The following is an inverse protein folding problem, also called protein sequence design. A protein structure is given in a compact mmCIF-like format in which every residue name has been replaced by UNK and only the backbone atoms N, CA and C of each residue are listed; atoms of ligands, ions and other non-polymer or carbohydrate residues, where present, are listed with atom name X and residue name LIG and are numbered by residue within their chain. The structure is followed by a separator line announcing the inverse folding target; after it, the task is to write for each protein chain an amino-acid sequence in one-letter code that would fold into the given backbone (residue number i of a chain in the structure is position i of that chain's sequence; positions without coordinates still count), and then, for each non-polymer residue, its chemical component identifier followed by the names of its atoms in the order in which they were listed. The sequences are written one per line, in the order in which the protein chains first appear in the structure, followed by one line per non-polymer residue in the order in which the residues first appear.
data_IF_474730922383
#
_entry.id   IF_474730922383
#
_cell.length_a   1.000
_cell.length_b   1.000
_cell.length_c   1.000
_cell.angle_alpha   90.00
_cell.angle_beta   90.00
_cell.angle_gamma   90.00
#
_symmetry.space_group_name_H-M   'P 1'
#
loop_
_entity.id
_entity.type
_entity.pdbx_description
1 polymer ?
#
# COMPACT_ATOMS: atom_id res chain seq x y z
N UNK A 1 -17.25 -24.34 5.06
CA UNK A 1 -16.58 -23.06 5.55
C UNK A 1 -17.26 -22.02 6.92
N UNK A 2 -17.22 -21.91 8.11
CA UNK A 2 -17.98 -20.90 8.98
C UNK A 2 -17.96 -19.55 7.86
N UNK A 3 -18.74 -18.97 7.77
CA UNK A 3 -18.45 -17.58 7.47
C UNK A 3 -18.16 -17.27 8.70
N UNK A 4 -16.78 -16.38 8.65
CA UNK A 4 -16.38 -15.10 9.58
C UNK A 4 -16.69 -14.03 10.16
N UNK A 5 -17.29 -14.15 11.24
CA UNK A 5 -18.17 -12.70 10.94
C UNK A 5 -16.92 -11.46 10.88
N UNK A 6 -17.47 -10.25 10.02
CA UNK A 6 -16.76 -9.31 10.09
C UNK A 6 -16.33 -9.08 11.71
N UNK A 7 -15.07 -8.58 12.19
CA UNK A 7 -14.84 -8.42 13.20
C UNK A 7 -14.44 -6.91 13.26
N UNK A 8 -15.32 -6.37 14.14
CA UNK A 8 -15.84 -4.71 14.20
C UNK A 8 -14.28 -4.49 15.07
N UNK A 9 -13.99 -3.10 14.21
CA UNK A 9 -12.65 -3.37 14.97
C UNK A 9 -13.25 -2.02 15.96
N UNK A 10 -13.01 -1.18 17.38
CA UNK A 10 -13.46 -0.71 17.84
C UNK A 10 -12.48 0.47 17.50
N UNK A 11 -13.45 1.74 18.18
CA UNK A 11 -12.71 3.50 17.56
C UNK A 11 -11.03 3.48 18.78
N UNK A 12 -10.23 3.52 17.80
CA UNK A 12 -8.67 3.98 18.66
C UNK A 12 -9.02 4.94 19.84
N UNK A 13 -8.66 4.31 21.03
CA UNK A 13 -8.68 5.67 22.23
C UNK A 13 -7.11 6.01 22.32
N UNK A 14 -7.45 7.38 22.79
CA UNK A 14 -6.37 7.84 22.65
C UNK A 14 -5.70 7.68 24.16
N UNK A 15 -4.84 7.75 24.43
CA UNK A 15 -3.60 7.71 25.71
C UNK A 15 -3.79 9.02 26.03
N UNK A 16 -3.91 8.41 27.53
CA UNK A 16 -3.85 9.61 28.49
C UNK A 16 -2.40 10.14 28.42
N UNK A 17 -2.05 11.43 29.13
CA UNK A 17 -0.98 11.58 29.55
C UNK A 17 0.13 10.68 30.33
N UNK A 18 -0.93 10.37 31.49
CA UNK A 18 -0.07 9.23 32.34
C UNK A 18 0.61 8.36 31.49
N UNK A 19 -0.26 7.57 30.69
CA UNK A 19 -0.03 6.46 29.80
C UNK A 19 0.82 6.62 28.99
N UNK A 20 0.73 7.86 28.49
CA UNK A 20 1.80 8.07 27.52
C UNK A 20 3.39 7.97 28.04
N UNK A 21 3.46 8.46 29.31
CA UNK A 21 4.71 8.76 30.46
C UNK A 21 5.28 7.05 30.88
N UNK A 22 4.13 6.57 31.04
CA UNK A 22 4.39 5.35 31.41
C UNK A 22 4.80 4.20 30.28
N UNK A 23 4.36 4.56 29.29
CA UNK A 23 4.63 3.68 28.05
C UNK A 23 5.76 3.81 27.47
N UNK A 24 6.33 5.27 27.54
CA UNK A 24 7.88 5.76 26.91
C UNK A 24 8.99 4.86 28.68
N UNK A 25 8.42 5.32 29.53
CA UNK A 25 9.43 4.82 30.90
C UNK A 25 9.58 3.40 30.76
N UNK A 26 8.57 2.46 30.60
CA UNK A 26 8.85 0.68 30.30
C UNK A 26 9.32 1.05 28.90
N UNK A 27 9.69 1.16 27.88
CA UNK A 27 10.17 0.80 26.86
C UNK A 27 11.33 2.47 26.75
N UNK A 28 12.05 2.69 28.07
CA UNK A 28 13.15 3.33 27.75
C UNK A 28 13.15 4.44 26.81
N UNK A 29 12.36 4.91 26.34
CA UNK A 29 12.46 5.87 25.53
C UNK A 29 12.88 5.53 24.06
N UNK A 30 12.93 4.04 24.20
CA UNK A 30 13.51 3.48 22.58
C UNK A 30 12.27 3.55 21.54
N UNK A 31 12.75 3.59 20.20
CA UNK A 31 11.38 3.76 18.85
C UNK A 31 11.55 1.95 18.55
N UNK A 32 10.74 1.32 18.85
CA UNK A 32 10.52 -0.18 18.52
C UNK A 32 11.05 -0.22 16.83
N UNK A 33 10.54 0.45 16.00
CA UNK A 33 10.65 0.60 14.56
C UNK A 33 12.27 0.74 13.91
N UNK A 34 13.09 1.34 14.91
CA UNK A 34 14.76 1.65 14.65
C UNK A 34 15.97 1.41 15.44
N UNK A 35 15.06 1.01 16.88
CA UNK A 35 16.17 0.87 17.72
C UNK A 35 16.59 2.01 18.35
N UNK A 36 16.19 3.22 17.99
CA UNK A 36 17.27 4.21 18.38
C UNK A 36 16.50 5.21 19.48
N UNK A 37 17.27 5.60 20.63
CA UNK A 37 16.83 6.82 21.52
C UNK A 37 15.97 7.76 21.22
N UNK A 38 14.99 8.35 21.28
CA UNK A 38 14.00 9.01 21.15
C UNK A 38 14.57 10.20 22.01
N UNK A 39 14.91 11.33 21.74
CA UNK A 39 15.66 12.58 22.59
C UNK A 39 14.42 13.17 23.83
N UNK A 40 14.71 13.86 24.10
CA UNK A 40 14.15 14.77 25.03
C UNK A 40 13.57 15.84 24.15
N UNK A 41 12.32 16.01 24.33
CA UNK A 41 11.63 17.25 23.00
C UNK A 41 11.26 16.62 21.88
N UNK A 42 12.14 15.48 21.25
CA UNK A 42 11.56 15.27 20.26
C UNK A 42 10.24 14.16 19.94
N UNK A 43 9.36 14.43 19.05
CA UNK A 43 7.84 14.41 18.88
C UNK A 43 7.85 12.63 18.81
N UNK A 44 7.22 12.22 19.14
CA UNK A 44 7.01 10.39 19.14
C UNK A 44 5.40 10.45 19.04
N UNK A 45 5.13 9.03 18.82
CA UNK A 45 3.67 8.64 18.53
C UNK A 45 3.31 7.43 19.20
N UNK A 46 2.80 6.52 19.91
CA UNK A 46 2.29 5.66 20.29
C UNK A 46 1.87 4.41 19.20
N UNK A 47 2.93 3.52 18.97
CA UNK A 47 2.42 2.48 17.42
C UNK A 47 2.20 1.14 17.75
N UNK A 48 0.75 0.59 17.38
CA UNK A 48 0.98 -0.88 17.44
C UNK A 48 1.43 -1.51 16.70
N UNK A 49 2.25 -2.48 17.90
CA UNK A 49 3.24 -3.44 16.92
C UNK A 49 2.49 -4.29 15.97
N UNK A 50 1.32 -4.75 16.79
CA UNK A 50 0.28 -5.66 15.88
C UNK A 50 -0.77 -4.74 15.57
N UNK A 51 -1.13 -4.57 14.10
CA UNK A 51 -1.95 -3.66 13.70
C UNK A 51 -3.37 -3.91 14.01
N UNK A 52 -3.99 -2.84 13.99
CA UNK A 52 -5.42 -3.13 15.17
C UNK A 52 -6.11 -3.60 13.72
N UNK A 53 -6.23 -3.39 12.68
CA UNK A 53 -7.16 -4.12 11.85
C UNK A 53 -6.62 -5.54 11.64
N UNK A 54 -5.48 -6.52 11.75
CA UNK A 54 -5.64 -7.79 12.51
C UNK A 54 -6.17 -8.16 13.69
N UNK A 55 -5.38 -7.29 14.44
CA UNK A 55 -6.14 -8.13 15.77
C UNK A 55 -6.83 -7.54 16.90
N UNK A 56 -7.66 -6.30 16.63
CA UNK A 56 -8.38 -5.61 17.12
C UNK A 56 -8.09 -4.92 18.79
N UNK A 57 -6.40 -5.33 18.97
CA UNK A 57 -6.30 -5.14 20.37
C UNK A 57 -5.73 -3.39 19.98
N UNK A 58 -6.03 -2.83 21.09
CA UNK A 58 -5.78 -1.50 21.35
C UNK A 58 -5.36 -1.45 22.62
N UNK A 59 -4.89 -2.69 23.29
CA UNK A 59 -4.13 -2.50 24.33
C UNK A 59 -3.06 -1.89 24.71
N UNK A 60 -1.85 -1.47 26.00
CA UNK A 60 -0.46 -0.82 26.17
C UNK A 60 0.17 -1.85 25.82
N UNK A 61 -0.46 -2.85 26.25
CA UNK A 61 0.99 -4.06 26.04
C UNK A 61 1.24 -4.35 24.25
N UNK A 62 0.33 -4.04 23.57
CA UNK A 62 0.34 -4.04 21.90
C UNK A 62 0.89 -2.31 21.25
N UNK A 63 1.31 -1.55 21.99
CA UNK A 63 1.81 -0.01 22.12
C UNK A 63 3.04 0.00 22.81
N UNK A 64 3.98 0.76 21.55
CA UNK A 64 5.20 1.12 21.51
C UNK A 64 5.77 2.96 20.79
N UNK A 65 6.64 3.31 21.88
CA UNK A 65 6.96 4.75 21.01
C UNK A 65 7.90 3.97 19.84
N UNK A 66 7.51 5.12 18.86
CA UNK A 66 7.96 5.76 17.97
C UNK A 66 8.55 6.81 17.74
N UNK A 67 9.19 6.90 16.52
CA UNK A 67 9.95 8.52 16.01
C UNK A 67 8.51 8.98 15.14
N UNK A 68 7.74 10.02 15.77
CA UNK A 68 6.77 10.43 14.82
C UNK A 68 7.26 10.85 13.11
N UNK A 69 8.39 11.37 12.80
CA UNK A 69 8.85 12.05 11.65
C UNK A 69 9.36 11.18 11.16
N UNK A 70 10.10 10.60 11.37
CA UNK A 70 11.31 9.59 11.09
C UNK A 70 10.57 8.27 10.49
N UNK A 71 10.13 7.50 11.66
CA UNK A 71 9.53 5.92 11.68
C UNK A 71 8.35 5.76 11.41
N UNK A 72 7.85 6.36 12.00
CA UNK A 72 5.94 6.42 11.93
C UNK A 72 5.54 6.75 10.18
N UNK A 73 5.69 7.18 9.74
CA UNK A 73 5.01 7.75 8.62
C UNK A 73 5.67 6.28 7.43
N UNK A 74 6.76 5.99 7.67
CA UNK A 74 7.13 4.59 6.68
C UNK A 74 6.22 3.58 7.29
N UNK A 75 6.45 3.05 8.24
CA UNK A 75 5.16 2.40 8.85
C UNK A 75 4.03 2.52 8.50
N UNK A 76 3.30 3.59 8.42
CA UNK A 76 2.22 3.58 8.14
C UNK A 76 1.46 3.47 6.62
N UNK A 77 2.65 3.93 5.60
CA UNK A 77 2.43 3.74 4.67
C UNK A 77 2.52 2.50 4.10
N UNK A 78 3.76 1.30 4.69
CA UNK A 78 3.55 -0.73 4.75
C UNK A 78 2.50 -0.66 5.45
N UNK A 79 1.98 -0.92 6.29
CA UNK A 79 0.51 -0.99 6.82
C UNK A 79 -0.61 -0.86 6.02
N UNK A 80 -0.77 0.41 5.06
CA UNK A 80 -1.49 0.69 4.53
C UNK A 80 -1.53 -0.44 2.78
N UNK A 81 -0.29 -0.34 2.92
CA UNK A 81 0.00 -1.39 1.36
C UNK A 81 -0.26 -3.01 1.34
N UNK A 82 -0.25 -3.14 3.05
CA UNK A 82 -0.26 -4.53 3.35
C UNK A 82 -2.28 -4.75 3.35
N UNK A 83 -2.74 -4.06 3.87
CA UNK A 83 -3.97 -3.60 3.87
C UNK A 83 -4.69 -3.45 2.96
N UNK A 84 -4.37 -2.84 1.77
CA UNK A 84 -4.48 -2.94 0.42
C UNK A 84 -4.27 -4.32 -0.45
N UNK A 85 -3.34 -4.97 -0.01
CA UNK A 85 -3.02 -6.39 -0.86
C UNK A 85 -4.12 -7.27 -0.38
N UNK A 86 -4.13 -7.44 0.69
CA UNK A 86 -5.37 -8.58 1.58
C UNK A 86 -6.45 -8.12 1.25
N UNK A 87 -7.02 -6.16 1.35
CA UNK A 87 -8.22 -6.39 0.34
C UNK A 87 -8.58 -6.90 -0.65
N UNK A 88 -7.76 -6.58 -1.59
CA UNK A 88 -7.57 -7.21 -2.90
C UNK A 88 -7.79 -9.02 -3.00
N UNK A 89 -6.84 -9.47 -2.24
CA UNK A 89 -7.22 -11.07 -1.89
C UNK A 89 -8.41 -11.55 -1.19
N UNK A 90 -8.84 -10.85 -0.83
CA UNK A 90 -10.35 -10.82 -0.04
C UNK A 90 -11.59 -10.84 -1.13
N UNK A 91 -11.26 -9.59 -2.15
CA UNK A 91 -12.40 -9.12 -3.05
C UNK A 91 -12.27 -9.72 -4.18
N UNK A 92 -11.16 -10.93 -4.22
CA UNK A 92 -11.17 -11.72 -5.25
C UNK A 92 -11.59 -13.46 -5.24
N UNK A 93 -11.08 -13.35 -4.14
CA UNK A 93 -12.08 -14.91 -3.42
C UNK A 93 -13.40 -14.65 -2.66
N UNK A 94 -14.33 -13.75 -2.78
CA UNK A 94 -15.78 -13.51 -2.41
C UNK A 94 -16.12 -13.33 -3.76
N UNK A 95 -15.41 -12.81 -4.91
CA UNK A 95 -15.97 -12.20 -5.97
C UNK A 95 -16.33 -10.88 -6.01
N UNK A 96 -16.05 -10.02 -5.41
CA UNK A 96 -16.46 -8.65 -4.84
C UNK A 96 -15.64 -8.00 -6.03
N UNK A 97 -14.48 -8.41 -6.75
CA UNK A 97 -13.69 -7.80 -7.33
C UNK A 97 -14.28 -6.89 -8.69
N UNK A 98 -14.57 -5.65 -8.84
CA UNK A 98 -14.82 -5.07 -9.87
C UNK A 98 -13.89 -5.39 -11.19
N UNK A 99 -14.91 -5.68 -12.20
CA UNK A 99 -13.87 -5.72 -13.47
C UNK A 99 -13.08 -4.50 -14.07
N UNK A 100 -11.87 -4.43 -14.20
CA UNK A 100 -11.29 -3.22 -14.68
C UNK A 100 -11.72 -2.71 -16.14
N UNK A 101 -12.34 -1.55 -15.89
CA UNK A 101 -13.03 -1.40 -17.13
C UNK A 101 -11.79 -1.40 -18.31
N UNK A 102 -11.44 -1.65 -19.76
CA UNK A 102 -10.31 -1.40 -20.34
C UNK A 102 -10.31 0.20 -20.76
N UNK A 103 -8.87 0.56 -20.29
CA UNK A 103 -9.10 1.93 -20.66
C UNK A 103 -8.73 2.21 -22.08
N UNK A 104 -9.92 2.53 -22.63
CA UNK A 104 -9.85 3.35 -23.89
C UNK A 104 -8.13 4.07 -24.88
N UNK A 105 -7.69 3.53 -25.17
CA UNK A 105 -6.08 3.56 -25.63
C UNK A 105 -6.48 3.34 -26.74
N UNK A 106 -5.88 4.44 -27.73
CA UNK A 106 -5.51 4.45 -29.10
C UNK A 106 -4.77 3.41 -29.75
N UNK A 107 -4.19 2.56 -28.84
CA UNK A 107 -3.18 1.80 -29.21
C UNK A 107 -1.63 2.51 -29.65
N UNK A 108 -0.98 1.66 -29.73
CA UNK A 108 0.43 2.53 -29.98
C UNK A 108 0.03 2.80 -31.94
N UNK A 109 0.61 4.03 -31.66
CA UNK A 109 0.47 4.36 -33.46
C UNK A 109 1.28 3.52 -34.20
N UNK A 110 0.58 3.23 -35.69
CA UNK A 110 1.31 2.47 -35.94
C UNK A 110 3.12 3.24 -36.99
N UNK A 111 2.77 4.41 -36.39
CA UNK A 111 3.91 5.24 -36.93
C UNK A 111 4.80 4.87 -35.68
N UNK A 112 6.24 5.61 -36.36
CA UNK A 112 7.04 5.80 -35.09
C UNK A 112 7.93 6.81 -35.69
N UNK A 113 8.71 7.68 -34.95
CA UNK A 113 9.65 8.60 -35.66
C UNK A 113 11.68 7.74 -35.50
N UNK A 114 11.62 7.61 -36.88
CA UNK A 114 13.25 7.01 -36.61
C UNK A 114 14.30 8.87 -36.07
N UNK A 115 15.56 7.73 -35.99
CA UNK A 115 16.73 8.60 -35.65
C UNK A 115 16.99 9.78 -36.35
N UNK A 116 16.57 9.71 -37.89
CA UNK A 116 16.69 10.88 -38.41
C UNK A 116 15.78 11.88 -38.67
N UNK A 117 14.80 11.55 -37.97
CA UNK A 117 13.33 12.64 -37.36
C UNK A 117 12.13 12.41 -38.33
N UNK A 118 12.68 11.51 -39.58
CA UNK A 118 11.36 11.02 -40.23
C UNK A 118 10.42 10.30 -39.66
N UNK A 119 9.21 10.59 -39.89
CA UNK A 119 8.17 9.54 -39.59
C UNK A 119 7.88 8.47 -40.23
N UNK A 120 8.24 7.07 -39.99
CA UNK A 120 7.71 5.74 -40.96
C UNK A 120 6.98 5.14 -40.43
N UNK A 121 6.48 4.16 -41.09
CA UNK A 121 5.28 2.69 -40.31
C UNK A 121 6.26 2.20 -39.31
N UNK A 122 5.37 1.44 -38.35
CA UNK A 122 6.55 0.33 -37.55
C UNK A 122 5.87 -1.05 -38.36
N UNK A 123 7.34 -1.40 -38.17
CA UNK A 123 7.43 -3.69 -38.46
C UNK A 123 5.93 -3.64 -38.27
N UNK A 124 5.22 -3.69 -36.99
CA UNK A 124 4.50 -4.55 -37.18
C UNK A 124 2.85 -3.86 -38.12
N UNK A 125 3.00 -2.64 -38.20
CA UNK A 125 1.94 -1.73 -39.65
C UNK A 125 2.43 -2.43 -41.02
N UNK A 126 3.47 -2.51 -41.04
CA UNK A 126 4.02 -2.93 -42.07
C UNK A 126 4.00 -4.23 -42.50
N UNK A 127 3.94 -5.41 -41.56
CA UNK A 127 3.71 -6.69 -41.78
C UNK A 127 2.01 -7.04 -41.77
N UNK A 128 1.20 -6.02 -40.73
CA UNK A 128 -0.22 -5.79 -41.10
C UNK A 128 -0.95 -5.64 -42.72
N UNK A 129 0.17 -4.52 -42.91
CA UNK A 129 -0.26 -4.33 -44.97
C UNK A 129 0.13 -5.47 -45.93
N UNK A 130 1.86 -6.17 -45.60
CA UNK A 130 1.64 -6.93 -46.29
C UNK A 130 0.43 -8.14 -45.72
N UNK A 131 0.18 -8.62 -45.15
CA UNK A 131 -1.02 -9.71 -44.84
C UNK A 131 -2.08 -9.18 -45.65
N UNK A 132 -2.75 -8.55 -46.02
CA UNK A 132 -3.85 -7.72 -46.30
C UNK A 132 -3.69 -7.80 -48.05
N UNK A 133 -2.50 -7.50 -48.64
CA UNK A 133 -2.70 -7.67 -50.07
C UNK A 133 -2.53 -9.18 -50.64
N UNK A 134 -2.25 -10.36 -49.97
CA UNK A 134 -2.49 -11.54 -50.04
C UNK A 134 -3.64 -12.19 -50.30
N UNK A 135 -4.70 -11.34 -50.15
CA UNK A 135 -6.20 -12.15 -50.03
C UNK A 135 -7.00 -11.71 -51.43
N UNK A 136 -6.33 -11.14 -52.52
CA UNK A 136 -7.16 -10.77 -53.54
C UNK A 136 -6.27 -11.81 -55.14
N UNK A 137 -6.44 -12.69 -54.73
CA UNK A 137 -6.18 -13.68 -56.15
C UNK A 137 -7.39 -15.14 -55.83
#
# INVERSE_FOLDING_TARGET
MPERAPVEIPPRKALTPKQRAELFATHKGVCHLCGGKIKAGEPWDDEHVIQRWVSGDDSLANRRPAHRIKCHPAKTANDAGDRAKIKRIQDRENGTRRERKAIPSPGFSPKSRKMDGSIGLTRKALRALAANDGSDQ
#
